data_IF_719366973150
#
_entry.id   IF_719366973150
#
_cell.length_a   1.000
_cell.length_b   1.000
_cell.length_c   1.000
_cell.angle_alpha   90.00
_cell.angle_beta   90.00
_cell.angle_gamma   90.00
#
_symmetry.space_group_name_H-M   'P 1'
#
loop_
_entity.id
_entity.type
_entity.pdbx_description
1 polymer ?
#
# COMPACT_ATOMS: atom_id res chain seq x y z
N UNK A 1 1.22 10.13 10.48
CA UNK A 1 -0.23 10.20 10.05
C UNK A 1 -0.67 8.72 10.86
N UNK A 2 -2.17 8.90 11.19
CA UNK A 2 -2.77 7.82 11.85
C UNK A 2 -2.32 6.13 11.05
N UNK A 3 -2.40 5.30 11.36
CA UNK A 3 -2.09 3.80 10.78
C UNK A 3 -3.68 3.65 10.80
N UNK A 4 -4.34 3.51 9.62
CA UNK A 4 -5.77 3.27 9.43
C UNK A 4 -5.55 1.11 8.97
N UNK A 5 -6.35 0.79 10.32
CA UNK A 5 -5.99 -0.79 10.06
C UNK A 5 -7.30 -1.40 9.95
N UNK A 6 -7.62 -2.24 8.92
CA UNK A 6 -8.90 -2.55 8.75
C UNK A 6 -8.77 -4.07 9.14
N UNK A 7 -9.12 -4.90 9.51
CA UNK A 7 -9.54 -6.11 9.45
C UNK A 7 -10.57 -6.73 8.48
N UNK A 8 -10.09 -7.17 7.18
CA UNK A 8 -10.98 -7.88 6.01
C UNK A 8 -11.86 -8.62 6.52
N UNK A 9 -11.34 -9.52 7.31
CA UNK A 9 -12.13 -11.10 7.53
C UNK A 9 -13.44 -10.89 8.26
N UNK A 10 -13.17 -9.42 8.58
CA UNK A 10 -14.77 -9.13 10.00
C UNK A 10 -15.54 -7.98 8.98
N UNK A 11 -14.89 -7.34 7.83
CA UNK A 11 -15.46 -6.16 7.16
C UNK A 11 -17.08 -6.63 7.15
N UNK A 12 -17.63 -5.79 6.97
CA UNK A 12 -19.06 -6.24 6.06
C UNK A 12 -19.35 -5.72 4.86
N UNK A 13 -18.52 -5.31 3.70
CA UNK A 13 -18.33 -5.06 2.56
C UNK A 13 -17.00 -5.23 2.18
N UNK A 14 -16.65 -6.30 1.83
CA UNK A 14 -15.47 -6.25 1.27
C UNK A 14 -14.62 -5.24 0.37
N UNK A 15 -15.83 -4.77 -0.69
CA UNK A 15 -15.32 -3.87 -1.98
C UNK A 15 -15.19 -2.33 -0.66
N UNK A 16 -15.60 -1.97 -0.08
CA UNK A 16 -15.57 -1.28 0.81
C UNK A 16 -14.07 -0.81 1.39
N UNK A 17 -13.19 -2.13 1.95
CA UNK A 17 -12.23 -2.36 1.95
C UNK A 17 -11.00 -1.86 0.96
N UNK A 18 -11.44 -2.38 -0.40
CA UNK A 18 -10.74 -1.94 -1.67
C UNK A 18 -10.72 -0.74 -2.35
N UNK A 19 -11.90 -0.49 -1.92
CA UNK A 19 -12.20 1.13 -2.47
C UNK A 19 -11.13 2.13 -0.96
N UNK A 20 -11.14 1.95 -0.08
CA UNK A 20 -10.22 2.66 1.35
C UNK A 20 -9.08 2.62 0.42
N UNK A 21 -8.54 0.96 0.05
CA UNK A 21 -7.17 1.00 -0.31
C UNK A 21 -6.83 1.91 -1.49
N UNK A 22 -7.61 1.81 -2.43
CA UNK A 22 -7.27 2.10 -3.67
C UNK A 22 -7.63 3.71 -3.61
N UNK A 23 -8.50 4.44 -2.61
CA UNK A 23 -8.33 5.66 -1.88
C UNK A 23 -7.00 6.52 -1.36
N UNK A 24 -6.49 5.48 -0.24
CA UNK A 24 -5.11 5.56 -0.43
C UNK A 24 -3.65 6.07 -0.77
N UNK A 25 -4.04 4.87 -2.12
CA UNK A 25 -2.79 4.90 -3.38
C UNK A 25 -2.98 5.87 -4.24
N UNK A 26 -4.03 6.29 -4.49
CA UNK A 26 -4.25 7.55 -5.36
C UNK A 26 -3.95 9.04 -4.37
N UNK A 27 -4.29 9.13 -3.58
CA UNK A 27 -3.37 9.86 -2.34
C UNK A 27 -2.31 10.20 -2.06
N UNK A 28 -1.25 9.60 -2.93
CA UNK A 28 -0.26 8.88 -2.76
C UNK A 28 0.32 8.57 -1.35
N UNK A 29 -0.15 7.47 -0.74
CA UNK A 29 -0.31 6.88 0.53
C UNK A 29 0.40 5.67 0.35
N UNK A 30 0.49 4.62 1.04
CA UNK A 30 1.05 3.36 0.94
C UNK A 30 0.22 2.27 1.57
N UNK A 31 0.04 0.92 1.16
CA UNK A 31 -1.24 0.07 1.93
C UNK A 31 -0.23 -1.09 1.89
N UNK A 32 -0.43 -1.62 3.13
CA UNK A 32 0.04 -3.03 3.59
C UNK A 32 -1.01 -3.79 3.27
N UNK A 33 -0.67 -5.01 2.63
CA UNK A 33 -2.04 -6.06 2.27
C UNK A 33 -1.08 -7.63 2.31
N UNK A 34 -1.69 -8.44 2.73
CA UNK A 34 -1.25 -9.74 2.53
C UNK A 34 -1.46 -10.01 1.36
N UNK A 35 -0.24 -11.02 0.80
CA UNK A 35 -0.71 -11.99 -0.67
C UNK A 35 -0.41 -13.50 -0.11
N UNK A 36 -0.47 -14.33 -1.18
CA UNK A 36 -0.64 -15.70 -0.59
C UNK A 36 1.36 -16.04 0.13
N UNK A 37 2.33 -15.35 0.26
CA UNK A 37 3.75 -15.22 0.44
C UNK A 37 3.77 -14.84 1.28
N UNK A 38 3.96 -13.56 1.68
CA UNK A 38 4.05 -12.29 2.43
C UNK A 38 3.40 -11.53 1.98
N UNK A 39 3.79 -10.09 3.45
CA UNK A 39 3.02 -9.29 3.45
C UNK A 39 3.63 -8.51 2.37
N UNK A 40 2.92 -7.46 1.46
CA UNK A 40 3.56 -6.28 0.70
C UNK A 40 3.00 -5.02 1.38
N UNK A 41 4.16 -4.27 0.42
CA UNK A 41 3.77 -2.68 0.78
C UNK A 41 3.77 -2.15 -0.36
N UNK A 42 2.84 -1.49 -0.74
CA UNK A 42 2.34 -1.25 -1.97
C UNK A 42 2.24 0.36 -2.15
N UNK A 43 2.30 0.85 -3.44
CA UNK A 43 2.06 2.24 -3.88
C UNK A 43 1.48 2.13 -5.10
N UNK A 44 1.51 3.37 -5.59
CA UNK A 44 0.83 3.51 -7.28
C UNK A 44 1.64 3.69 -8.24
N UNK A 45 1.90 2.82 -8.81
CA UNK A 45 3.13 3.11 -9.65
C UNK A 45 3.21 4.27 -10.85
N UNK A 46 2.38 4.68 -10.92
CA UNK A 46 2.06 5.95 -11.72
C UNK A 46 1.74 7.75 -10.87
N UNK A 47 2.51 7.23 -9.40
CA UNK A 47 2.21 8.32 -8.59
C UNK A 47 3.84 8.06 -8.07
N UNK A 48 4.84 9.60 -8.62
CA UNK A 48 5.83 9.71 -8.21
C UNK A 48 6.11 9.78 -6.53
N UNK A 49 5.01 10.52 -5.96
CA UNK A 49 5.60 10.88 -4.45
C UNK A 49 5.16 9.46 -3.47
N UNK A 50 4.37 8.16 -4.32
CA UNK A 50 3.89 6.96 -3.52
C UNK A 50 5.34 6.33 -3.75
N UNK A 51 6.08 6.33 -5.00
CA UNK A 51 6.98 5.53 -5.64
C UNK A 51 7.93 5.86 -4.61
N UNK A 52 8.22 7.27 -4.25
CA UNK A 52 9.45 8.02 -3.62
C UNK A 52 9.40 7.45 -1.81
N UNK A 53 7.96 7.70 -1.56
CA UNK A 53 7.57 7.53 -0.15
C UNK A 53 7.62 5.87 0.47
N UNK A 54 7.17 4.77 -0.72
CA UNK A 54 7.62 3.35 -0.60
C UNK A 54 9.64 3.37 -0.61
N UNK A 55 9.81 3.83 -1.73
CA UNK A 55 11.57 3.76 -1.31
C UNK A 55 12.13 3.97 -0.61
N UNK A 56 11.74 5.52 0.35
CA UNK A 56 12.17 6.17 1.12
C UNK A 56 11.94 4.67 3.15
N UNK A 57 10.60 4.16 2.75
CA UNK A 57 10.28 3.42 3.87
C UNK A 57 10.72 2.16 4.00
N UNK A 58 11.93 1.84 2.47
CA UNK A 58 11.91 0.34 3.13
C UNK A 58 13.39 0.53 2.56
N UNK A 59 14.07 2.05 2.64
CA UNK A 59 15.55 2.05 2.79
C UNK A 59 16.46 1.11 1.79
N UNK A 60 15.90 1.09 0.73
CA UNK A 60 16.73 0.07 -0.38
C UNK A 60 17.54 1.22 -1.50
N UNK A 61 18.69 0.58 -1.66
CA UNK A 61 19.04 1.68 -2.97
C UNK A 61 18.21 1.82 -4.04
N UNK A 62 18.02 3.28 -4.90
CA UNK A 62 17.40 3.33 -5.65
C UNK A 62 17.21 2.62 -7.22
N UNK A 63 18.67 1.52 -7.47
CA UNK A 63 18.57 0.76 -8.13
C UNK A 63 17.69 -0.90 -8.21
N UNK A 64 17.21 -0.84 -6.74
CA UNK A 64 16.71 -2.11 -6.92
C UNK A 64 15.09 -2.20 -7.46
N UNK A 65 14.63 -3.13 -8.55
CA UNK A 65 13.58 -3.25 -8.92
C UNK A 65 12.45 -3.20 -7.80
N UNK A 66 11.05 -2.57 -7.84
CA UNK A 66 10.18 -3.66 -7.69
C UNK A 66 9.40 -4.89 -8.27
N UNK A 67 8.83 -5.50 -7.67
CA UNK A 67 8.06 -6.85 -8.17
C UNK A 67 6.66 -6.03 -9.08
#
# INVERSE_FOLDING_TARGET
>A
MPRNVIEVARADDVRDVVHRAVQALVEGGLVVMPTETVYGVAASACSPEGVRRLTELKQRSDQSPFA
#
